data_IF_750807324708
#
_entry.id   IF_750807324708
#
_cell.length_a   1.000
_cell.length_b   1.000
_cell.length_c   1.000
_cell.angle_alpha   90.00
_cell.angle_beta   90.00
_cell.angle_gamma   90.00
#
_symmetry.space_group_name_H-M   'P 1'
#
loop_
_entity.id
_entity.type
_entity.pdbx_description
1 polymer ?
#
# COMPACT_ATOMS: atom_id res chain seq x y z
N UNK A 1 14.03 -15.77 21.92
CA UNK A 1 14.61 -14.92 22.46
C UNK A 1 14.88 -13.93 21.01
N UNK A 2 13.83 -13.35 20.56
CA UNK A 2 13.65 -12.50 19.72
C UNK A 2 12.03 -12.45 19.23
N UNK A 3 11.26 -12.03 20.76
CA UNK A 3 9.87 -11.06 20.33
C UNK A 3 9.73 -10.23 21.00
N UNK A 4 10.67 -9.60 22.46
CA UNK A 4 10.84 -8.42 23.16
C UNK A 4 11.50 -7.04 22.60
N UNK A 5 12.08 -7.50 21.54
CA UNK A 5 13.22 -5.80 21.13
C UNK A 5 12.47 -5.38 20.24
N UNK A 6 10.91 -5.97 19.24
CA UNK A 6 10.49 -5.01 18.37
C UNK A 6 9.19 -3.77 19.04
N UNK A 7 8.89 -4.32 20.40
CA UNK A 7 7.57 -3.47 20.70
C UNK A 7 8.14 -2.35 21.54
N UNK A 8 9.50 -1.88 21.74
CA UNK A 8 10.17 -1.15 22.53
C UNK A 8 10.80 0.42 21.32
N UNK A 9 10.82 -0.01 20.19
CA UNK A 9 11.51 0.78 18.70
C UNK A 9 10.29 2.02 18.63
N UNK A 10 8.72 1.32 18.42
CA UNK A 10 7.66 1.56 17.87
C UNK A 10 7.10 3.18 19.08
N UNK A 11 7.34 2.94 20.55
CA UNK A 11 6.83 4.34 20.97
C UNK A 11 7.50 4.90 21.13
N UNK A 12 8.82 5.15 20.77
CA UNK A 12 10.02 5.83 20.59
C UNK A 12 10.24 7.43 19.60
N UNK A 13 9.71 6.59 18.34
CA UNK A 13 9.24 7.43 17.07
C UNK A 13 7.84 7.85 17.42
N UNK A 14 6.66 7.46 17.68
CA UNK A 14 5.97 8.00 18.01
C UNK A 14 5.49 9.52 18.52
N UNK A 15 6.88 9.43 19.60
CA UNK A 15 6.42 10.93 19.88
C UNK A 15 7.68 12.00 19.59
N UNK A 16 8.66 11.25 18.69
CA UNK A 16 8.76 12.58 17.87
C UNK A 16 8.31 12.93 16.66
N UNK A 17 7.53 11.88 15.70
CA UNK A 17 6.78 12.50 14.33
C UNK A 17 5.94 13.10 15.03
N UNK A 18 5.33 12.93 16.50
CA UNK A 18 4.10 14.38 16.91
C UNK A 18 4.49 15.48 16.88
N UNK A 19 5.98 15.91 17.46
CA UNK A 19 6.17 17.08 17.46
C UNK A 19 6.85 17.72 15.80
N UNK A 20 7.60 17.22 15.65
CA UNK A 20 7.86 17.37 14.22
C UNK A 20 6.24 18.24 13.36
N UNK A 21 5.54 17.37 13.58
CA UNK A 21 4.16 17.09 12.70
C UNK A 21 3.35 18.36 12.98
N UNK A 22 3.48 18.76 14.97
CA UNK A 22 2.99 20.36 15.24
C UNK A 22 3.62 21.43 15.06
N UNK A 23 5.14 21.00 14.56
CA UNK A 23 5.61 22.41 14.71
C UNK A 23 5.12 23.19 12.97
N UNK A 24 4.98 22.23 11.82
CA UNK A 24 4.60 22.18 10.70
C UNK A 24 3.19 22.85 10.46
N UNK A 25 2.43 22.12 11.53
CA UNK A 25 0.78 22.35 11.51
C UNK A 25 0.64 24.09 11.83
N UNK A 26 1.73 24.95 13.23
CA UNK A 26 1.05 26.13 13.32
C UNK A 26 1.59 26.88 12.77
N UNK A 27 2.39 27.02 11.38
CA UNK A 27 2.38 28.09 10.41
C UNK A 27 1.25 28.70 9.40
N UNK A 28 0.07 27.50 9.30
CA UNK A 28 -0.59 27.40 8.50
C UNK A 28 -2.00 28.54 8.78
N UNK A 29 -1.54 29.00 9.89
CA UNK A 29 -3.13 29.31 10.55
C UNK A 29 -3.23 30.90 10.43
N UNK A 30 -2.28 31.58 9.86
CA UNK A 30 -2.32 32.99 9.69
C UNK A 30 -2.38 34.08 8.50
N UNK A 31 -3.42 33.32 7.43
CA UNK A 31 -3.78 34.35 6.73
C UNK A 31 -4.52 33.82 5.63
N UNK A 32 -5.45 32.91 5.99
CA UNK A 32 -6.60 33.18 4.53
C UNK A 32 -8.05 33.89 5.18
N UNK A 33 -8.06 35.07 5.25
CA UNK A 33 -9.94 35.30 5.02
C UNK A 33 -10.61 34.66 3.82
N UNK A 34 -11.52 33.27 3.85
CA UNK A 34 -12.02 33.11 3.20
C UNK A 34 -13.06 33.52 3.10
N UNK A 35 -12.96 34.82 2.22
CA UNK A 35 -14.79 35.52 1.54
C UNK A 35 -15.62 34.40 1.15
N UNK A 36 -16.52 34.51 1.45
CA UNK A 36 -17.60 34.25 0.92
C UNK A 36 -17.89 33.99 -0.61
N UNK A 37 -17.99 33.49 -1.71
CA UNK A 37 -18.28 33.39 -2.74
C UNK A 37 -19.39 31.95 -3.51
N UNK A 38 -20.51 32.28 -3.04
CA UNK A 38 -21.12 31.20 -3.89
C UNK A 38 -20.98 29.60 -3.38
N UNK A 39 -21.89 29.73 -1.92
CA UNK A 39 -22.24 28.41 -1.23
C UNK A 39 -22.32 26.74 -2.47
N UNK A 40 -22.79 27.02 -3.43
CA UNK A 40 -22.54 26.05 -4.63
C UNK A 40 -21.88 25.33 -5.19
N UNK A 41 -21.04 26.47 -5.59
CA UNK A 41 -19.65 25.93 -6.26
C UNK A 41 -18.68 25.45 -5.05
N UNK A 42 -18.59 25.77 -3.63
CA UNK A 42 -18.15 25.06 -2.75
C UNK A 42 -18.88 24.11 -2.39
N UNK A 43 -19.99 23.39 -2.42
CA UNK A 43 -20.18 22.14 -1.97
C UNK A 43 -19.92 21.48 -3.39
N UNK A 44 -20.13 22.30 -4.38
CA UNK A 44 -19.65 21.14 -5.72
C UNK A 44 -18.26 20.64 -5.93
N UNK A 45 -17.34 21.31 -5.20
CA UNK A 45 -15.71 20.95 -5.59
C UNK A 45 -15.37 20.03 -4.21
N UNK A 46 -16.31 20.25 -3.22
CA UNK A 46 -16.10 19.43 -2.12
C UNK A 46 -16.77 18.10 -1.91
N UNK A 47 -18.08 17.83 -3.49
CA UNK A 47 -18.38 16.89 -3.75
C UNK A 47 -17.58 16.32 -4.93
N UNK A 48 -16.87 16.62 -5.67
CA UNK A 48 -15.78 16.36 -6.89
C UNK A 48 -14.43 15.73 -6.08
N UNK A 49 -13.93 16.73 -5.19
CA UNK A 49 -13.09 16.55 -4.72
C UNK A 49 -13.44 15.01 -3.52
N UNK A 50 -13.33 14.85 -2.87
CA UNK A 50 -14.76 13.66 -2.07
C UNK A 50 -14.83 12.52 -2.81
N UNK A 51 -15.48 12.58 -4.22
CA UNK A 51 -15.11 11.41 -5.33
C UNK A 51 -13.77 11.26 -5.54
N UNK A 52 -12.88 12.08 -5.66
CA UNK A 52 -11.91 12.09 -6.40
C UNK A 52 -10.77 10.85 -5.32
N UNK A 53 -10.88 11.49 -4.29
CA UNK A 53 -10.43 10.91 -3.00
C UNK A 53 -11.07 9.67 -3.17
N UNK A 54 -12.56 9.33 -2.97
CA UNK A 54 -12.67 8.08 -2.99
C UNK A 54 -12.42 6.85 -4.14
N UNK A 55 -11.96 7.31 -5.39
CA UNK A 55 -11.78 7.07 -6.39
C UNK A 55 -10.18 6.23 -6.14
N UNK A 56 -9.41 7.29 -5.98
CA UNK A 56 -7.70 7.22 -5.78
C UNK A 56 -7.73 6.31 -4.40
N UNK A 57 -8.12 6.01 -3.14
CA UNK A 57 -8.49 5.50 -1.99
C UNK A 57 -8.96 3.64 -2.69
N UNK A 58 -10.00 3.33 -3.56
CA UNK A 58 -10.58 2.30 -3.74
C UNK A 58 -8.99 1.97 -4.73
N UNK A 59 -8.91 2.38 -6.02
CA UNK A 59 -7.20 1.79 -6.43
C UNK A 59 -6.18 1.41 -5.53
N UNK A 60 -6.39 2.30 -4.75
CA UNK A 60 -5.05 1.92 -3.30
C UNK A 60 -5.48 0.73 -2.62
N UNK A 61 -6.42 0.27 -2.63
CA UNK A 61 -6.87 -0.79 -2.01
C UNK A 61 -6.88 -2.01 -2.18
N UNK A 62 -7.57 -2.21 -3.79
CA UNK A 62 -7.19 -3.12 -4.93
C UNK A 62 -5.97 -3.55 -5.22
N UNK A 63 -4.64 -2.66 -5.26
CA UNK A 63 -3.50 -3.04 -5.71
C UNK A 63 -3.02 -3.96 -5.24
N UNK A 64 -2.01 -4.63 -5.51
CA UNK A 64 -1.08 -5.46 -4.68
C UNK A 64 0.65 -4.89 -4.65
N UNK A 65 1.33 -5.44 -4.09
CA UNK A 65 2.71 -4.29 -4.11
C UNK A 65 3.81 -5.28 -3.62
N UNK A 66 4.99 -5.64 -4.36
CA UNK A 66 6.32 -6.28 -4.29
C UNK A 66 7.41 -5.27 -3.75
N UNK A 67 8.03 -5.61 -2.85
CA UNK A 67 9.74 -5.08 -2.61
C UNK A 67 10.85 -6.16 -3.04
N UNK A 68 11.69 -5.54 -3.12
CA UNK A 68 13.21 -6.09 -3.33
C UNK A 68 13.75 -6.93 -2.22
N UNK A 69 13.97 -7.96 -2.41
CA UNK A 69 14.99 -8.94 -1.64
C UNK A 69 15.74 -9.31 -2.45
N UNK A 70 17.26 -9.70 -1.55
CA UNK A 70 18.73 -10.46 -2.35
C UNK A 70 18.26 -11.88 -2.94
N UNK A 71 18.09 -11.64 -4.39
CA UNK A 71 17.29 -13.00 -4.98
C UNK A 71 15.99 -12.85 -6.30
N UNK A 72 15.03 -11.73 -5.69
CA UNK A 72 14.23 -11.42 -6.49
C UNK A 72 13.24 -10.64 -5.89
N UNK A 73 11.92 -10.89 -5.68
CA UNK A 73 10.82 -10.01 -5.48
C UNK A 73 10.59 -10.64 -3.92
N UNK A 74 9.34 -9.69 -3.41
CA UNK A 74 8.36 -10.49 -2.36
C UNK A 74 7.30 -9.38 -2.55
N UNK A 75 6.16 -10.48 -1.91
CA UNK A 75 5.05 -9.75 -1.80
C UNK A 75 4.73 -9.04 -0.31
N UNK A 76 4.62 -7.83 -0.38
CA UNK A 76 4.71 -6.80 0.62
C UNK A 76 3.61 -6.76 1.23
N UNK A 77 2.35 -6.68 0.25
CA UNK A 77 0.87 -6.68 -0.13
C UNK A 77 0.31 -7.59 -0.75
N UNK A 78 -0.52 -8.26 -0.16
CA UNK A 78 -1.19 -9.24 -1.55
C UNK A 78 -2.23 -8.95 -2.24
N UNK A 79 -2.54 -9.47 -3.07
CA UNK A 79 -3.83 -9.12 -3.94
C UNK A 79 -4.96 -9.46 -3.04
N UNK A 80 -6.21 -8.66 -3.90
CA UNK A 80 -7.30 -9.22 -3.42
C UNK A 80 -8.16 -10.28 -3.69
N UNK A 81 -8.59 -11.07 -3.14
CA UNK A 81 -9.57 -12.17 -3.07
C UNK A 81 -9.90 -12.52 -4.17
N UNK A 82 -9.63 -13.67 -5.07
CA UNK A 82 -10.11 -13.74 -6.56
C UNK A 82 -8.86 -13.10 -7.49
N UNK A 83 -8.57 -12.28 -7.25
CA UNK A 83 -6.89 -12.23 -8.00
C UNK A 83 -5.78 -12.66 -7.49
N UNK A 84 -4.67 -12.89 -8.14
CA UNK A 84 -3.42 -12.92 -7.86
C UNK A 84 -2.31 -12.20 -8.15
N UNK A 85 -0.80 -11.93 -7.91
CA UNK A 85 -0.37 -10.64 -7.34
C UNK A 85 0.87 -10.96 -8.10
N UNK A 86 1.31 -10.73 -9.83
CA UNK A 86 2.34 -11.03 -10.31
C UNK A 86 3.64 -9.61 -10.03
N UNK A 87 4.82 -10.28 -9.22
CA UNK A 87 5.84 -9.45 -8.91
C UNK A 87 6.86 -9.49 -10.53
N UNK A 88 6.98 -8.23 -10.24
CA UNK A 88 7.85 -7.62 -11.74
C UNK A 88 9.44 -7.05 -11.10
N UNK A 89 10.49 -7.48 -11.24
CA UNK A 89 11.71 -6.67 -11.21
C UNK A 89 11.86 -5.90 -12.34
N UNK A 90 11.95 -4.39 -11.66
CA UNK A 90 12.60 -3.69 -12.59
C UNK A 90 13.85 -2.65 -12.89
N UNK A 91 14.33 -3.90 -12.09
CA UNK A 91 15.97 -3.34 -12.32
C UNK A 91 16.22 -2.39 -10.80
N UNK A 92 17.62 -1.85 -10.60
CA UNK A 92 17.98 -0.85 -9.02
C UNK A 92 17.65 -1.62 -8.13
N UNK A 93 17.23 -3.06 -8.14
CA UNK A 93 16.59 -3.43 -6.66
C UNK A 93 15.24 -2.70 -6.42
N UNK A 94 14.62 -2.49 -7.64
CA UNK A 94 12.90 -2.38 -7.45
C UNK A 94 11.97 -3.72 -8.14
N UNK A 95 11.06 -3.83 -7.11
CA UNK A 95 10.35 -4.82 -7.47
C UNK A 95 8.64 -3.85 -7.55
N UNK A 96 7.72 -4.19 -8.88
CA UNK A 96 6.56 -3.79 -8.71
C UNK A 96 5.60 -4.94 -8.95
N UNK A 97 4.61 -5.01 -8.32
CA UNK A 97 2.81 -5.36 -7.78
C UNK A 97 2.36 -5.51 -9.24
N UNK A 98 1.66 -6.06 -9.63
CA UNK A 98 0.79 -6.13 -10.79
C UNK A 98 -0.53 -6.78 -10.58
N UNK A 99 -1.58 -6.68 -10.26
CA UNK A 99 -3.17 -7.58 -9.93
C UNK A 99 -3.14 -7.97 -11.38
N UNK A 100 -3.08 -9.52 -11.31
CA UNK A 100 -3.54 -10.50 -12.20
C UNK A 100 -4.61 -11.17 -12.04
N UNK A 101 -5.47 -11.93 -12.92
CA UNK A 101 -6.35 -12.99 -12.68
C UNK A 101 -5.33 -14.11 -12.16
N UNK A 102 -6.27 -14.82 -10.95
CA UNK A 102 -5.42 -16.69 -10.92
C UNK A 102 -4.90 -17.07 -12.13
N UNK A 103 -3.88 -17.86 -11.70
CA UNK A 103 -3.63 -19.24 -12.64
C UNK A 103 -4.44 -20.17 -13.36
N UNK A 104 -4.38 -21.50 -13.55
CA UNK A 104 -5.11 -22.28 -14.20
C UNK A 104 -6.03 -22.89 -12.84
N UNK A 105 -5.20 -23.29 -11.41
CA UNK A 105 -5.75 -22.66 -10.07
C UNK A 105 -6.95 -21.73 -9.78
N UNK A 106 -8.18 -21.55 -10.29
CA UNK A 106 -8.67 -20.50 -9.96
C UNK A 106 -9.09 -20.60 -8.19
N UNK A 107 -9.14 -22.10 -7.91
CA UNK A 107 -9.74 -22.57 -7.09
C UNK A 107 -8.82 -22.79 -5.84
N UNK A 108 -7.65 -21.96 -5.93
CA UNK A 108 -6.60 -22.54 -5.05
C UNK A 108 -6.66 -21.38 -3.48
N UNK A 109 -6.41 -22.14 -2.65
CA UNK A 109 -6.13 -21.18 -1.33
C UNK A 109 -5.87 -19.89 -1.71
N UNK A 110 -4.63 -19.54 -2.69
CA UNK A 110 -3.73 -18.46 -2.76
C UNK A 110 -4.49 -17.81 -3.78
N UNK A 111 -5.84 -17.99 -4.34
CA UNK A 111 -6.65 -16.92 -5.11
C UNK A 111 -7.36 -16.76 -4.22
N UNK A 112 -8.09 -17.49 -3.34
CA UNK A 112 -9.77 -17.09 -2.58
C UNK A 112 -9.21 -16.46 -1.51
N UNK A 113 -7.66 -16.64 -0.94
CA UNK A 113 -6.93 -15.82 -0.08
C UNK A 113 -5.64 -15.61 0.22
N UNK A 114 -5.41 -14.54 -1.45
CA UNK A 114 -4.20 -14.24 -1.36
C UNK A 114 -3.41 -13.81 -0.39
N UNK A 115 -1.81 -14.35 -0.23
CA UNK A 115 -1.24 -14.32 0.99
C UNK A 115 0.16 -13.38 0.88
N UNK A 116 1.65 -13.52 1.91
CA UNK A 116 2.23 -12.97 0.83
C UNK A 116 3.82 -14.17 1.09
N UNK A 117 2.89 -15.33 0.92
CA UNK A 117 3.73 -16.48 0.74
C UNK A 117 4.36 -16.97 -0.52
N UNK A 118 5.21 -17.45 -0.68
CA UNK A 118 5.70 -17.23 -2.44
C UNK A 118 4.48 -18.19 -3.13
N UNK A 119 4.32 -19.16 -2.46
CA UNK A 119 2.84 -19.65 -3.35
C UNK A 119 2.17 -18.71 -3.77
N UNK A 120 1.57 -17.74 -3.03
CA UNK A 120 0.70 -16.23 -3.89
C UNK A 120 1.31 -15.64 -4.61
N UNK A 121 2.99 -15.58 -4.83
CA UNK A 121 3.98 -14.98 -5.96
C UNK A 121 3.66 -15.75 -6.73
N UNK A 122 4.10 -17.33 -6.85
CA UNK A 122 3.71 -18.28 -7.83
C UNK A 122 2.82 -18.58 -8.56
N UNK A 123 1.24 -18.32 -7.82
CA UNK A 123 0.53 -18.24 -8.40
C UNK A 123 -0.31 -16.90 -9.13
N UNK A 124 0.21 -15.76 -8.97
CA UNK A 124 0.45 -15.16 -9.90
C UNK A 124 1.78 -15.27 -11.25
N UNK A 125 2.41 -16.01 -10.67
CA UNK A 125 3.43 -15.92 -12.04
C UNK A 125 4.35 -14.95 -12.00
N UNK A 126 4.79 -14.32 -11.06
CA UNK A 126 6.13 -13.09 -10.77
C UNK A 126 7.19 -14.01 -10.96
N UNK A 127 8.07 -12.86 -10.55
CA UNK A 127 9.63 -13.09 -9.67
C UNK A 127 9.06 -13.32 -8.16
N UNK A 128 9.63 -14.48 -7.87
CA UNK A 128 9.36 -15.03 -6.63
C UNK A 128 11.25 -15.77 -5.76
N UNK A 129 11.84 -14.68 -6.61
CA UNK A 129 13.36 -14.91 -6.01
C UNK A 129 14.11 -14.68 -4.60
N UNK A 130 12.94 -13.69 -4.25
CA UNK A 130 13.33 -12.74 -3.02
C UNK A 130 12.69 -13.84 -1.87
N UNK A 131 12.18 -15.04 -2.21
CA UNK A 131 11.64 -15.88 -0.67
C UNK A 131 13.23 -16.99 -0.50
N UNK A 132 13.28 -17.19 0.45
CA UNK A 132 13.66 -18.43 1.39
C UNK A 132 13.70 -19.71 0.67
N UNK A 133 13.85 -20.66 -0.03
CA UNK A 133 13.90 -21.90 -0.18
C UNK A 133 13.80 -22.59 1.48
N UNK A 134 12.96 -23.20 1.77
CA UNK A 134 12.92 -23.91 3.24
C UNK A 134 12.82 -25.11 3.24
#
# INVERSE_FOLDING_TARGET
RTASSHLNTQHRIIRITRIFLFSQLSKIQDNKKMQPTNSMLIRFTFLLVLLCCIVSFYSSVMACDCDYKSGGCIIVKPAAPGNACHCVYEGYWTCHGEVVGCGDDHYSDYCNNPDKTVYSCLNGGGDCGGYKRD
#
